data_IF_201546759904
#
_entry.id   IF_201546759904
#
_cell.length_a   1.000
_cell.length_b   1.000
_cell.length_c   1.000
_cell.angle_alpha   90.00
_cell.angle_beta   90.00
_cell.angle_gamma   90.00
#
_symmetry.space_group_name_H-M   'P 1'
#
loop_
_entity.id
_entity.type
_entity.pdbx_description
1 polymer ?
#
# COMPACT_ATOMS: atom_id res chain seq x y z
N UNK A 1 -9.16 -4.85 0.95
CA UNK A 1 -9.74 -5.13 -0.59
C UNK A 1 -11.87 -4.92 -0.38
N UNK A 2 -12.39 -3.69 -0.94
CA UNK A 2 -13.50 -3.13 -0.52
C UNK A 2 -14.41 -4.15 -1.15
N UNK A 3 -15.61 -4.31 -0.90
CA UNK A 3 -16.40 -5.35 -1.98
C UNK A 3 -16.78 -4.47 -3.25
N UNK A 4 -17.24 -3.49 -3.11
CA UNK A 4 -17.38 -2.92 -4.72
C UNK A 4 -15.44 -2.98 -5.39
N UNK A 5 -15.46 -3.46 -6.52
CA UNK A 5 -14.10 -3.85 -7.24
C UNK A 5 -14.23 -2.59 -8.84
N UNK A 6 -13.46 -1.48 -8.76
CA UNK A 6 -13.55 -1.33 -9.97
C UNK A 6 -13.03 -2.44 -11.12
N UNK A 7 -13.41 -2.51 -12.60
CA UNK A 7 -13.02 -3.17 -13.50
C UNK A 7 -11.50 -3.28 -13.70
N UNK A 8 -11.22 -4.18 -13.97
CA UNK A 8 -9.38 -4.00 -13.77
C UNK A 8 -8.84 -3.42 -15.23
N UNK A 9 -9.15 -3.31 -16.38
CA UNK A 9 -9.17 -2.10 -16.74
C UNK A 9 -9.07 -0.65 -16.58
N UNK A 10 -10.44 -0.51 -15.71
CA UNK A 10 -10.08 1.01 -15.47
C UNK A 10 -9.27 1.31 -14.17
N UNK A 11 -8.84 0.28 -13.46
CA UNK A 11 -7.59 0.04 -12.06
C UNK A 11 -6.53 0.88 -13.11
N UNK A 12 -6.22 -0.35 -14.04
CA UNK A 12 -4.92 0.14 -14.62
C UNK A 12 -4.41 0.72 -15.92
N UNK A 13 -5.33 1.11 -16.42
CA UNK A 13 -5.40 2.31 -17.48
C UNK A 13 -5.87 3.84 -16.58
N UNK A 14 -6.43 3.83 -15.66
CA UNK A 14 -6.98 5.23 -15.07
C UNK A 14 -6.90 5.16 -13.34
N UNK A 15 -7.28 4.35 -12.71
CA UNK A 15 -6.78 5.11 -11.46
C UNK A 15 -5.48 4.99 -10.47
N UNK A 16 -5.04 3.22 -10.82
CA UNK A 16 -3.19 3.55 -10.47
C UNK A 16 -2.62 3.94 -11.07
N UNK A 17 -2.25 4.77 -12.59
CA UNK A 17 -1.55 5.79 -13.22
C UNK A 17 -1.65 7.27 -12.55
N UNK A 18 -3.15 7.51 -12.08
CA UNK A 18 -3.30 8.64 -11.27
C UNK A 18 -3.04 9.23 -9.86
N UNK A 19 -3.06 8.12 -9.14
CA UNK A 19 -2.91 8.07 -7.82
C UNK A 19 -0.80 8.03 -7.86
N UNK A 20 -0.54 6.89 -8.79
CA UNK A 20 0.79 7.03 -8.85
C UNK A 20 1.42 8.43 -8.97
N UNK A 21 0.99 9.23 -10.22
CA UNK A 21 1.43 10.51 -10.57
C UNK A 21 0.98 11.37 -9.16
N UNK A 22 -0.44 11.15 -8.44
CA UNK A 22 -0.61 12.05 -7.59
C UNK A 22 0.76 12.31 -6.44
N UNK A 23 0.90 11.32 -6.15
CA UNK A 23 2.10 10.52 -5.26
C UNK A 23 2.91 10.69 -5.79
N UNK A 24 3.84 11.47 -6.82
CA UNK A 24 4.91 11.85 -7.51
C UNK A 24 5.95 10.96 -7.76
N UNK A 25 5.15 9.09 -8.18
CA UNK A 25 5.55 8.22 -8.36
C UNK A 25 6.67 7.92 -6.80
N UNK A 26 6.50 8.23 -5.69
CA UNK A 26 7.06 7.68 -4.81
C UNK A 26 5.99 7.42 -3.60
N UNK A 27 6.65 6.16 -2.84
CA UNK A 27 6.17 5.47 -1.72
C UNK A 27 5.58 6.64 -0.75
N UNK A 28 4.23 7.08 -0.57
CA UNK A 28 4.34 7.70 0.42
C UNK A 28 4.89 7.21 2.59
N UNK A 29 5.00 6.04 2.56
CA UNK A 29 5.53 6.08 3.72
C UNK A 29 6.82 6.19 4.17
N UNK A 30 7.84 5.88 2.94
CA UNK A 30 9.15 5.85 3.14
C UNK A 30 9.88 6.50 1.91
N UNK A 31 8.95 7.29 0.82
CA UNK A 31 9.74 8.30 -0.36
C UNK A 31 10.63 7.61 -1.07
N UNK A 32 10.78 6.28 -1.36
CA UNK A 32 11.32 5.25 -2.44
C UNK A 32 10.76 5.43 -3.34
N UNK A 33 11.80 5.80 -4.60
CA UNK A 33 11.31 5.96 -5.65
C UNK A 33 10.55 4.84 -6.87
N UNK A 34 9.21 4.60 -7.24
CA UNK A 34 8.68 3.85 -7.34
C UNK A 34 8.64 3.78 -9.36
N UNK A 35 8.40 3.01 -10.08
CA UNK A 35 7.88 3.20 -11.30
C UNK A 35 6.23 2.94 -10.86
N UNK A 36 5.82 3.22 -12.11
CA UNK A 36 4.10 3.05 -12.31
C UNK A 36 4.08 1.08 -11.88
N UNK A 37 4.89 0.43 -12.87
CA UNK A 37 4.85 -1.19 -12.86
C UNK A 37 5.02 -1.95 -11.32
N UNK A 38 5.88 -1.48 -10.43
CA UNK A 38 6.59 -1.74 -9.50
C UNK A 38 5.59 -1.20 -8.29
N UNK A 39 4.94 -0.34 -8.15
CA UNK A 39 4.29 0.25 -7.21
C UNK A 39 3.06 -0.40 -7.01
N UNK A 40 2.73 -0.66 -5.33
CA UNK A 40 1.65 -1.02 -5.02
C UNK A 40 0.42 0.02 -4.81
N UNK A 41 -0.96 0.32 -4.87
CA UNK A 41 -1.98 0.70 -4.30
C UNK A 41 -2.60 0.43 -3.44
N UNK A 42 -2.31 0.90 -2.58
CA UNK A 42 -3.16 0.26 -1.67
C UNK A 42 -4.52 1.43 -0.77
N UNK A 43 -5.07 0.66 0.04
CA UNK A 43 -6.33 0.94 0.55
C UNK A 43 -6.32 2.07 2.02
N UNK A 44 -6.20 3.24 2.07
CA UNK A 44 -6.14 3.76 3.35
C UNK A 44 -7.06 3.21 4.47
N UNK A 45 -8.37 3.24 4.71
CA UNK A 45 -9.11 2.62 4.85
C UNK A 45 -9.09 1.04 4.23
N UNK A 46 -9.15 0.26 4.69
CA UNK A 46 -8.79 -1.35 3.79
C UNK A 46 -10.07 -2.12 4.08
N UNK A 47 -9.98 -3.28 3.92
CA UNK A 47 -11.05 -4.30 3.94
C UNK A 47 -12.81 -4.06 3.23
N UNK A 48 -13.33 -4.35 4.14
CA UNK A 48 -15.34 -4.50 3.55
C UNK A 48 -15.31 -3.36 3.31
N UNK A 49 -15.29 -2.02 4.76
CA UNK A 49 -15.24 -0.84 4.78
C UNK A 49 -14.71 0.23 4.52
N UNK A 50 -13.76 -0.73 2.83
CA UNK A 50 -12.72 0.74 2.13
C UNK A 50 -13.88 1.04 1.20
N UNK A 51 -13.35 2.01 0.49
CA UNK A 51 -13.68 2.56 -0.93
C UNK A 51 -12.49 2.81 -1.94
N UNK A 52 -12.76 3.02 -3.19
CA UNK A 52 -12.15 3.07 -4.26
C UNK A 52 -12.15 4.82 -4.68
N UNK A 53 -12.47 5.70 -3.74
CA UNK A 53 -12.38 7.16 -3.92
C UNK A 53 -10.91 7.43 -3.67
N UNK A 54 -10.25 8.31 -4.70
CA UNK A 54 -8.82 8.86 -4.92
C UNK A 54 -8.16 9.21 -3.31
N UNK A 55 -9.32 9.89 -2.50
CA UNK A 55 -8.61 10.06 -1.31
C UNK A 55 -8.24 9.00 -0.24
N UNK A 56 -8.79 7.62 -0.31
CA UNK A 56 -8.77 6.16 0.19
C UNK A 56 -7.59 5.63 0.02
N UNK A 57 -6.99 6.02 -1.51
CA UNK A 57 -5.79 5.32 -2.29
C UNK A 57 -4.73 5.80 -2.02
N UNK A 58 -3.49 4.73 -2.23
CA UNK A 58 -1.65 5.62 -2.29
C UNK A 58 -0.83 4.67 -2.59
N UNK A 59 -0.07 5.76 -3.00
CA UNK A 59 1.03 4.59 -3.40
C UNK A 59 2.02 4.06 -2.46
N UNK A 60 2.63 2.65 -2.81
CA UNK A 60 3.13 2.11 -1.59
C UNK A 60 4.35 1.43 -2.28
N UNK A 61 5.34 1.33 -1.92
CA UNK A 61 6.16 0.22 -2.32
C UNK A 61 5.66 -1.25 -1.73
N UNK A 62 6.70 -2.43 -2.07
CA UNK A 62 5.80 -3.36 -1.92
C UNK A 62 6.32 -3.95 -0.53
N UNK A 63 7.09 -3.23 0.26
CA UNK A 63 8.04 -3.46 1.48
C UNK A 63 6.83 -2.89 2.68
N UNK A 64 6.74 -1.59 2.54
CA UNK A 64 5.55 -1.07 3.27
C UNK A 64 4.45 -1.15 3.18
N UNK A 65 3.61 -1.42 2.28
CA UNK A 65 2.49 -2.18 2.13
C UNK A 65 2.28 -3.62 2.63
N UNK A 66 3.43 -4.31 2.71
CA UNK A 66 3.54 -5.97 3.62
C UNK A 66 3.55 -5.45 5.08
N UNK A 67 4.25 -4.26 5.23
CA UNK A 67 4.27 -3.74 6.87
C UNK A 67 3.47 -3.10 7.20
N UNK A 68 2.55 -2.59 6.26
CA UNK A 68 1.47 -1.69 7.02
C UNK A 68 0.66 -2.62 8.40
N UNK A 69 0.06 -1.98 9.55
CA UNK A 69 0.13 -2.74 10.32
C UNK A 69 -1.70 -2.88 10.19
N UNK A 70 -1.83 -3.80 9.39
CA UNK A 70 -3.81 -4.19 8.59
C UNK A 70 -3.52 -5.78 8.78
N UNK A 71 -4.49 -6.39 9.37
CA UNK A 71 -4.93 -7.76 8.96
C UNK A 71 -5.14 -8.10 7.81
N UNK A 72 -5.38 -7.63 6.96
CA UNK A 72 -5.64 -7.71 5.63
C UNK A 72 -4.39 -8.04 4.88
N UNK A 73 -3.63 -7.65 5.55
CA UNK A 73 -2.08 -7.51 4.77
C UNK A 73 -0.82 -8.86 5.18
N UNK A 74 -1.21 -9.27 6.56
CA UNK A 74 -0.58 -10.71 7.01
C UNK A 74 -0.57 -11.55 6.11
N UNK A 75 -1.36 -11.61 5.03
CA UNK A 75 -1.40 -12.91 3.78
C UNK A 75 0.02 -12.72 3.17
N UNK A 76 0.56 -11.34 2.81
CA UNK A 76 1.56 -11.07 2.18
C UNK A 76 3.15 -11.49 2.91
N UNK A 77 3.26 -11.39 4.11
CA UNK A 77 4.00 -11.78 5.12
C UNK A 77 5.15 -12.76 4.65
N UNK A 78 4.44 -13.97 4.33
CA UNK A 78 5.31 -15.19 4.34
C UNK A 78 5.87 -14.70 2.64
N UNK A 79 5.44 -14.93 1.68
CA UNK A 79 5.79 -14.31 0.65
C UNK A 79 6.60 -13.41 0.74
N UNK A 80 6.74 -12.61 1.57
CA UNK A 80 8.00 -10.87 1.88
C UNK A 80 8.81 -11.91 2.28
N UNK A 81 8.71 -12.56 3.09
CA UNK A 81 10.06 -13.17 3.98
C UNK A 81 10.90 -14.44 3.51
N UNK A 82 9.99 -14.98 2.32
CA UNK A 82 10.53 -16.41 1.19
C UNK A 82 11.51 -15.49 0.41
N UNK A 83 10.79 -14.32 -0.09
CA UNK A 83 11.63 -13.48 -1.19
C UNK A 83 12.86 -12.81 -0.42
N UNK A 84 13.35 -12.62 0.80
CA UNK A 84 14.05 -11.73 1.52
C UNK A 84 13.74 -10.32 1.79
N UNK A 85 12.75 -9.98 1.52
CA UNK A 85 12.02 -8.38 1.19
C UNK A 85 11.91 -8.07 2.44
N UNK A 86 11.84 -8.49 3.47
CA UNK A 86 11.23 -8.62 4.85
C UNK A 86 12.19 -9.45 5.88
N UNK A 87 12.86 -9.59 6.81
CA UNK A 87 13.45 -10.56 7.84
C UNK A 87 12.08 -11.30 8.61
N UNK A 88 12.26 -12.59 8.98
CA UNK A 88 11.35 -12.94 10.01
C UNK A 88 11.20 -12.11 11.32
N UNK A 89 11.83 -11.15 12.10
CA UNK A 89 11.33 -10.39 13.22
C UNK A 89 10.59 -8.61 12.35
N UNK A 90 9.87 -9.24 11.49
CA UNK A 90 9.23 -8.14 10.62
C UNK A 90 8.04 -7.37 11.75
N UNK A 91 7.53 -7.97 12.76
CA UNK A 91 6.75 -7.61 13.86
C UNK A 91 7.57 -6.02 14.57
N UNK A 92 8.76 -6.26 14.28
CA UNK A 92 9.31 -4.48 14.74
C UNK A 92 9.42 -3.97 14.09
N UNK A 93 8.77 -4.08 12.73
CA UNK A 93 9.03 -3.46 11.39
C UNK A 93 7.53 -2.61 10.70
N UNK A 94 6.55 -3.10 11.50
CA UNK A 94 5.49 -2.36 11.10
C UNK A 94 5.16 -0.88 11.28
N UNK A 95 4.26 -0.05 10.40
CA UNK A 95 4.06 1.22 10.90
C UNK A 95 2.34 1.31 10.90
N UNK A 96 2.21 1.93 11.34
CA UNK A 96 0.72 2.72 11.31
C UNK A 96 0.30 4.29 10.70
N UNK A 97 -0.39 4.85 10.64
CA UNK A 97 -1.22 5.86 10.56
C UNK A 97 -1.02 6.89 11.19
N UNK A 98 -0.98 6.43 12.59
CA UNK A 98 -1.51 7.07 13.55
C UNK A 98 -0.03 7.29 14.39
N UNK A 99 0.89 6.67 13.90
CA UNK A 99 2.56 7.01 14.34
C UNK A 99 3.15 8.44 13.51
N UNK A 100 2.76 8.22 12.46
CA UNK A 100 3.04 9.85 11.83
C UNK A 100 2.32 11.00 12.30
N UNK A 101 0.99 11.26 12.80
CA UNK A 101 0.76 11.98 13.91
C UNK A 101 1.25 12.24 14.95
N UNK A 102 1.79 11.65 15.33
CA UNK A 102 2.78 12.10 16.74
C UNK A 102 4.47 12.57 16.35
N UNK A 103 4.44 13.04 15.20
CA UNK A 103 5.67 13.56 14.69
C UNK A 103 5.73 15.33 14.62
N UNK A 104 4.39 15.88 15.15
CA UNK A 104 4.48 16.67 14.90
C UNK A 104 3.78 18.31 16.21
#
# INVERSE_FOLDING_TARGET
MPKIRSPKETWYKNIRPIIWKRDGGKCVNCGYELSLYECHIDHIVSGVIGNNKFLNLRTLCRRCHVLRLDHNHRRMIQGAIKSGLIPPNWRNMVWDENENLKRY
#
